data_IF_100260692081
#
_entry.id   IF_100260692081
#
_cell.length_a   1.000
_cell.length_b   1.000
_cell.length_c   1.000
_cell.angle_alpha   90.00
_cell.angle_beta   90.00
_cell.angle_gamma   90.00
#
_symmetry.space_group_name_H-M   'P 1'
#
loop_
_entity.id
_entity.type
_entity.pdbx_description
1 polymer ?
#
# COMPACT_ATOMS: atom_id res chain seq x y z
N UNK A 1 10.59 9.81 1.12
CA UNK A 1 10.84 9.33 -0.14
C UNK A 1 11.74 9.56 -1.04
N UNK A 2 12.58 8.54 -1.71
CA UNK A 2 14.27 8.49 -2.23
C UNK A 2 13.98 7.81 -3.25
N UNK A 3 13.92 8.70 -4.70
CA UNK A 3 13.96 8.37 -6.21
C UNK A 3 14.98 8.29 -6.76
N UNK A 4 15.60 7.52 -7.55
CA UNK A 4 16.67 7.35 -8.04
C UNK A 4 16.50 7.53 -10.16
N UNK A 5 16.75 8.22 -10.54
CA UNK A 5 16.62 8.14 -11.93
C UNK A 5 18.08 8.13 -12.61
N UNK A 6 17.86 7.30 -13.48
CA UNK A 6 18.99 6.66 -14.78
C UNK A 6 18.34 6.82 -15.38
N UNK A 7 19.49 7.36 -16.27
CA UNK A 7 19.59 7.90 -18.06
C UNK A 7 20.57 8.92 -18.59
N UNK A 8 21.05 8.10 -19.79
CA UNK A 8 22.72 8.19 -19.96
C UNK A 8 22.83 9.94 -20.82
N UNK A 9 21.00 10.46 -20.60
CA UNK A 9 21.03 11.61 -21.42
C UNK A 9 20.88 12.59 -20.13
N UNK A 10 21.66 13.66 -19.80
CA UNK A 10 21.60 14.88 -19.08
C UNK A 10 20.52 15.54 -18.87
N UNK A 11 20.07 15.70 -20.17
CA UNK A 11 18.89 16.44 -20.57
C UNK A 11 17.46 15.91 -19.78
N UNK A 12 17.47 14.22 -20.01
CA UNK A 12 16.31 13.83 -19.50
C UNK A 12 16.34 13.33 -17.88
N UNK A 13 17.51 13.34 -17.72
CA UNK A 13 17.64 13.46 -15.86
C UNK A 13 16.88 14.63 -15.72
N UNK A 14 17.15 15.70 -15.81
CA UNK A 14 16.55 17.17 -15.85
C UNK A 14 15.43 16.96 -16.01
N UNK A 15 14.81 16.96 -17.10
CA UNK A 15 13.48 16.80 -17.57
C UNK A 15 12.14 15.94 -16.41
N UNK A 16 12.52 14.46 -16.04
CA UNK A 16 12.02 14.03 -15.13
C UNK A 16 12.68 14.45 -13.77
N UNK A 17 13.28 14.96 -13.43
CA UNK A 17 14.40 15.71 -12.08
C UNK A 17 12.77 16.92 -11.76
N UNK A 18 12.52 17.35 -12.85
CA UNK A 18 11.90 18.62 -12.88
C UNK A 18 10.23 18.44 -13.05
N UNK A 19 10.03 17.20 -13.75
CA UNK A 19 8.63 16.76 -13.50
C UNK A 19 8.38 16.57 -12.17
N UNK A 20 9.28 15.40 -11.39
CA UNK A 20 9.16 14.87 -9.75
C UNK A 20 8.95 16.01 -9.00
N UNK A 21 9.78 17.22 -9.18
CA UNK A 21 9.87 18.52 -8.32
C UNK A 21 8.29 19.04 -8.34
N UNK A 22 7.42 19.22 -9.55
CA UNK A 22 6.04 19.58 -9.34
C UNK A 22 5.40 18.81 -8.88
N UNK A 23 5.23 17.26 -8.36
CA UNK A 23 4.32 16.32 -8.26
C UNK A 23 4.07 16.97 -6.75
N UNK A 24 4.78 17.74 -6.12
CA UNK A 24 4.68 18.31 -5.18
C UNK A 24 4.12 17.72 -3.62
N UNK A 25 5.02 16.64 -3.61
CA UNK A 25 5.23 15.63 -2.61
C UNK A 25 6.35 16.09 -1.87
N UNK A 26 5.63 15.73 -0.06
CA UNK A 26 6.63 16.63 0.84
C UNK A 26 7.91 15.66 0.93
N UNK A 27 8.80 15.76 1.22
CA UNK A 27 10.40 15.68 1.63
C UNK A 27 10.56 14.56 0.61
N UNK A 28 10.56 14.90 -0.72
CA UNK A 28 11.16 14.13 -1.77
C UNK A 28 12.61 14.28 -1.73
N UNK A 29 13.55 13.28 -2.00
CA UNK A 29 14.74 13.16 -2.55
C UNK A 29 15.14 12.78 -3.56
N UNK A 30 15.81 13.27 -4.61
CA UNK A 30 15.47 12.83 -5.61
C UNK A 30 17.82 12.96 -6.24
N UNK A 31 17.98 11.59 -6.48
CA UNK A 31 19.23 11.68 -6.97
C UNK A 31 19.43 10.76 -8.61
N UNK A 32 20.28 10.86 -9.25
CA UNK A 32 20.72 10.79 -10.72
C UNK A 32 22.12 10.01 -10.85
N UNK A 33 21.55 9.16 -11.90
CA UNK A 33 23.01 7.92 -12.14
C UNK A 33 23.04 8.17 -13.62
N UNK A 34 24.05 8.30 -14.58
CA UNK A 34 24.17 8.01 -15.63
C UNK A 34 24.10 6.78 -16.51
N UNK A 35 24.28 5.67 -15.77
CA UNK A 35 24.79 4.54 -15.85
C UNK A 35 24.13 3.72 -14.85
N UNK A 36 23.58 1.87 -15.32
CA UNK A 36 23.52 1.24 -14.20
C UNK A 36 24.52 1.12 -13.20
N UNK A 37 25.55 1.35 -13.59
CA UNK A 37 26.91 0.55 -13.10
C UNK A 37 26.54 1.63 -11.78
N UNK A 38 26.75 3.00 -11.96
CA UNK A 38 26.58 4.10 -11.07
C UNK A 38 25.11 3.86 -10.47
N UNK A 39 24.05 3.81 -10.67
CA UNK A 39 23.17 3.19 -10.02
C UNK A 39 22.98 2.43 -9.44
N UNK A 40 23.67 0.80 -9.69
CA UNK A 40 23.67 -0.31 -8.39
C UNK A 40 24.76 0.37 -7.58
N UNK A 41 25.71 1.03 -7.70
CA UNK A 41 26.31 1.93 -6.55
C UNK A 41 26.03 2.68 -5.63
N UNK A 42 25.04 3.45 -6.03
CA UNK A 42 24.06 4.30 -5.37
C UNK A 42 22.85 3.22 -4.72
N UNK A 43 22.47 2.36 -5.38
CA UNK A 43 21.30 1.61 -4.70
C UNK A 43 21.83 1.07 -3.43
N UNK A 44 23.34 0.39 -3.75
CA UNK A 44 23.94 0.30 -2.44
C UNK A 44 23.71 1.02 -1.03
N UNK A 45 24.64 2.16 -1.18
CA UNK A 45 24.48 3.33 -0.49
C UNK A 45 23.56 4.27 0.41
N UNK A 46 22.42 4.35 -1.04
CA UNK A 46 21.43 5.35 -0.31
C UNK A 46 20.32 5.11 -0.52
N UNK A 47 20.06 3.48 -0.90
CA UNK A 47 18.45 2.54 -0.69
C UNK A 47 17.23 3.29 -1.17
N UNK A 48 17.77 3.55 -2.39
CA UNK A 48 16.43 4.37 -3.14
C UNK A 48 15.16 3.58 -2.69
N UNK A 49 13.79 4.13 -2.61
CA UNK A 49 12.57 3.27 -2.82
C UNK A 49 11.93 3.52 -3.70
N UNK A 50 12.33 3.96 -4.80
CA UNK A 50 12.25 3.94 -6.30
C UNK A 50 12.88 4.43 -7.57
N UNK A 51 13.23 3.30 -8.27
CA UNK A 51 14.24 3.50 -9.56
C UNK A 51 13.56 3.94 -10.94
N UNK A 52 13.91 5.26 -11.58
CA UNK A 52 13.54 5.25 -12.71
C UNK A 52 14.46 5.39 -13.71
N UNK A 53 14.16 4.34 -14.55
CA UNK A 53 15.63 3.86 -15.73
C UNK A 53 14.79 3.83 -17.04
N UNK A 54 15.87 4.67 -17.97
CA UNK A 54 15.52 4.17 -19.40
C UNK A 54 16.00 3.07 -19.87
N UNK A 55 15.61 2.71 -20.23
CA UNK A 55 15.57 1.47 -21.29
C UNK A 55 16.83 1.10 -22.26
N UNK A 56 16.96 2.36 -22.87
CA UNK A 56 18.73 2.29 -23.62
C UNK A 56 19.64 2.85 -23.20
N UNK A 57 20.67 2.23 -22.74
CA UNK A 57 21.77 2.99 -21.77
C UNK A 57 22.81 2.31 -22.31
N UNK A 58 24.34 2.96 -22.69
CA UNK A 58 25.66 1.69 -23.10
C UNK A 58 25.68 1.23 -21.84
N UNK A 59 26.66 0.45 -22.28
CA UNK A 59 27.02 -1.15 -21.52
C UNK A 59 25.90 -2.40 -20.98
N UNK A 60 24.78 -1.73 -20.04
CA UNK A 60 24.38 -2.21 -19.67
C UNK A 60 22.97 -1.60 -19.87
N UNK A 61 21.85 -2.06 -20.08
CA UNK A 61 20.14 -1.59 -20.44
C UNK A 61 19.83 -1.74 -19.09
N UNK A 62 18.43 -0.54 -18.97
CA UNK A 62 17.84 -0.86 -18.10
C UNK A 62 16.86 -2.00 -17.62
N UNK A 63 16.63 -2.66 -18.77
CA UNK A 63 16.06 -4.12 -18.50
C UNK A 63 16.91 -4.71 -17.73
N UNK A 64 18.20 -5.18 -18.11
CA UNK A 64 19.04 -5.27 -17.37
C UNK A 64 19.58 -5.02 -16.00
N UNK A 65 19.64 -3.49 -15.64
CA UNK A 65 19.48 -3.13 -14.59
C UNK A 65 18.31 -3.42 -13.36
N UNK A 66 16.92 -3.47 -14.01
CA UNK A 66 15.82 -3.82 -13.45
C UNK A 66 15.75 -5.43 -13.08
N UNK A 67 16.42 -6.26 -14.07
CA UNK A 67 16.72 -7.88 -13.82
C UNK A 67 17.19 -7.85 -12.36
N UNK A 68 18.19 -7.22 -12.57
CA UNK A 68 19.57 -7.18 -11.23
C UNK A 68 19.34 -6.73 -10.22
N UNK A 69 18.14 -5.47 -10.05
CA UNK A 69 17.80 -5.06 -9.07
C UNK A 69 16.42 -6.23 -8.24
N UNK A 70 15.52 -6.82 -9.21
CA UNK A 70 15.06 -7.60 -8.99
C UNK A 70 15.12 -8.88 -8.32
N UNK A 71 16.04 -9.28 -8.99
CA UNK A 71 16.91 -10.63 -8.06
C UNK A 71 17.78 -10.18 -6.58
N UNK A 72 17.80 -9.19 -6.30
CA UNK A 72 18.83 -8.94 -5.10
C UNK A 72 17.42 -8.60 -4.09
N UNK A 73 16.20 -8.53 -4.55
CA UNK A 73 14.80 -8.69 -3.51
C UNK A 73 15.09 -7.68 -2.79
N UNK A 74 15.80 -6.10 -2.93
CA UNK A 74 15.67 -5.29 -2.12
C UNK A 74 14.26 -4.30 -1.73
N UNK A 75 13.07 -5.00 -2.54
CA UNK A 75 11.96 -4.12 -2.06
C UNK A 75 11.62 -2.86 -3.11
N UNK A 76 13.10 -2.41 -4.25
CA UNK A 76 12.81 -1.20 -4.64
C UNK A 76 12.06 -1.65 -5.72
N UNK A 77 10.91 -0.46 -6.06
CA UNK A 77 10.22 -0.36 -7.08
C UNK A 77 10.83 0.07 -8.62
N UNK A 78 10.86 -0.35 -9.19
CA UNK A 78 11.61 0.04 -10.49
C UNK A 78 10.50 0.39 -12.05
N UNK A 79 10.60 1.67 -12.36
CA UNK A 79 9.75 2.10 -13.47
C UNK A 79 10.68 2.10 -14.64
N UNK A 80 10.13 1.93 -16.04
CA UNK A 80 10.81 2.26 -17.16
C UNK A 80 10.29 3.73 -18.03
N UNK A 81 11.25 4.28 -18.08
CA UNK A 81 11.06 5.62 -18.84
C UNK A 81 12.14 5.69 -20.51
N UNK A 82 11.26 5.15 -21.47
CA UNK A 82 11.93 4.94 -22.63
C UNK A 82 11.25 5.47 -24.11
N UNK A 83 12.39 5.41 -24.87
CA UNK A 83 11.52 5.70 -26.23
C UNK A 83 11.09 4.35 -26.67
N UNK A 84 11.05 3.30 -26.20
CA UNK A 84 10.64 2.26 -26.99
C UNK A 84 8.96 2.15 -26.57
N UNK A 85 8.46 2.09 -28.11
CA UNK A 85 6.85 1.36 -28.35
C UNK A 85 6.70 0.45 -29.14
N UNK A 86 7.54 -0.49 -28.38
CA UNK A 86 6.84 -2.09 -28.72
C UNK A 86 6.37 -2.69 -27.94
N UNK A 87 4.93 -3.15 -28.40
CA UNK A 87 3.99 -4.09 -27.13
C UNK A 87 4.65 -5.14 -26.68
N UNK A 88 5.68 -6.06 -27.55
CA UNK A 88 6.56 -6.63 -27.23
C UNK A 88 7.47 -6.73 -25.75
N UNK A 89 8.40 -5.77 -25.96
CA UNK A 89 9.32 -5.37 -25.27
C UNK A 89 9.07 -4.68 -24.01
N UNK A 90 8.01 -3.54 -24.22
CA UNK A 90 6.90 -3.11 -23.34
C UNK A 90 6.37 -4.25 -22.43
N UNK A 91 5.76 -5.35 -22.62
CA UNK A 91 5.35 -6.45 -21.78
C UNK A 91 6.62 -7.27 -21.22
N UNK A 92 7.24 -7.26 -21.69
CA UNK A 92 8.64 -7.98 -21.17
C UNK A 92 9.22 -7.36 -20.04
N UNK A 93 9.46 -6.00 -19.87
CA UNK A 93 9.90 -4.80 -19.11
C UNK A 93 8.76 -5.46 -17.92
N UNK A 94 7.63 -5.25 -17.94
CA UNK A 94 6.21 -6.24 -17.02
C UNK A 94 6.69 -7.01 -16.38
N UNK A 95 6.79 -8.40 -17.21
CA UNK A 95 7.16 -9.45 -17.13
C UNK A 95 8.22 -9.60 -15.95
N UNK A 96 9.15 -8.69 -16.45
CA UNK A 96 10.63 -8.94 -15.66
C UNK A 96 10.15 -8.22 -14.18
N UNK A 97 9.12 -7.75 -14.06
CA UNK A 97 8.73 -6.93 -12.99
C UNK A 97 9.14 -5.55 -13.04
N UNK A 98 8.83 -4.66 -13.87
CA UNK A 98 8.40 -2.96 -14.15
C UNK A 98 7.29 -2.86 -13.70
N UNK A 99 7.39 -1.77 -12.69
CA UNK A 99 6.12 -1.25 -11.91
C UNK A 99 4.86 -0.82 -12.64
N UNK A 100 5.36 -0.12 -14.13
CA UNK A 100 4.94 0.70 -14.99
C UNK A 100 6.10 1.13 -16.26
N UNK A 101 6.11 0.94 -17.66
CA UNK A 101 6.61 1.87 -18.99
C UNK A 101 6.01 3.18 -18.88
N UNK A 102 6.81 3.69 -19.13
CA UNK A 102 6.11 5.17 -19.43
C UNK A 102 6.91 5.90 -21.24
N UNK A 103 6.32 5.67 -22.05
CA UNK A 103 7.14 6.06 -23.22
C UNK A 103 6.97 7.67 -23.11
N UNK A 104 8.54 7.66 -23.61
CA UNK A 104 8.79 9.42 -24.36
C UNK A 104 8.57 9.71 -25.43
N UNK A 105 7.92 11.29 -25.72
CA UNK A 105 7.44 12.33 -24.93
C UNK A 105 6.62 11.88 -23.95
N UNK A 106 6.23 12.53 -22.74
CA UNK A 106 5.82 12.14 -21.80
C UNK A 106 5.45 13.61 -21.34
N UNK A 107 4.09 13.54 -20.76
CA UNK A 107 3.60 14.96 -19.79
C UNK A 107 4.05 14.85 -18.19
N UNK A 108 4.17 15.97 -17.44
CA UNK A 108 4.47 15.86 -16.19
C UNK A 108 3.16 15.12 -15.39
N UNK A 109 1.81 15.37 -15.79
CA UNK A 109 0.59 14.50 -15.47
C UNK A 109 0.90 13.00 -15.92
N UNK A 110 0.98 12.73 -16.63
CA UNK A 110 1.39 11.51 -17.01
C UNK A 110 1.93 10.46 -16.08
N UNK A 111 3.26 11.13 -15.64
CA UNK A 111 4.42 10.62 -15.27
C UNK A 111 3.69 10.88 -13.42
N UNK A 112 3.48 11.80 -13.04
CA UNK A 112 2.19 11.82 -11.95
C UNK A 112 1.47 10.65 -11.70
N UNK A 113 0.52 10.75 -12.60
CA UNK A 113 -0.51 9.25 -12.42
C UNK A 113 0.21 7.91 -12.52
N UNK A 114 1.30 7.83 -13.10
CA UNK A 114 2.27 6.26 -12.99
C UNK A 114 2.39 6.36 -12.08
N UNK A 115 2.90 7.30 -11.66
CA UNK A 115 4.07 6.93 -10.19
C UNK A 115 3.34 7.18 -9.47
N UNK A 116 2.15 7.67 -9.10
CA UNK A 116 1.24 8.26 -7.22
C UNK A 116 0.87 6.54 -6.67
N UNK A 117 0.78 5.80 -7.60
CA UNK A 117 0.42 4.63 -6.98
C UNK A 117 2.07 3.58 -6.02
N UNK A 118 2.81 3.89 -6.44
CA UNK A 118 4.23 3.26 -6.58
C UNK A 118 4.29 3.96 -4.89
N UNK A 119 4.66 5.40 -5.21
CA UNK A 119 4.69 6.28 -4.20
C UNK A 119 4.34 6.11 -3.06
N UNK A 120 2.83 5.96 -2.82
CA UNK A 120 1.55 5.03 -1.80
C UNK A 120 2.31 3.82 -1.39
N UNK A 121 2.28 3.10 -2.01
CA UNK A 121 2.78 1.67 -1.76
C UNK A 121 4.36 1.45 -0.68
N UNK A 122 5.25 2.32 -1.91
CA UNK A 122 6.54 2.74 -0.82
C UNK A 122 6.59 3.36 0.59
N UNK A 123 5.83 4.46 0.46
CA UNK A 123 5.44 4.86 2.17
C UNK A 123 4.67 3.92 2.86
N UNK A 124 3.53 3.34 2.43
CA UNK A 124 3.26 2.28 3.13
C UNK A 124 3.98 1.08 3.47
N UNK A 125 4.80 1.08 2.69
CA UNK A 125 5.96 -0.11 3.39
C UNK A 125 6.79 0.58 4.24
N UNK A 126 7.12 1.30 4.33
CA UNK A 126 8.28 1.98 5.01
C UNK A 126 7.46 2.38 6.46
N UNK A 127 6.06 2.86 6.64
CA UNK A 127 5.60 2.84 8.07
C UNK A 127 5.46 1.31 8.08
N UNK A 128 4.76 0.63 7.66
CA UNK A 128 5.02 -0.48 8.36
C UNK A 128 5.99 -1.36 8.91
N UNK A 129 7.04 -1.08 8.28
CA UNK A 129 8.11 -1.68 8.39
C UNK A 129 8.76 -0.59 9.98
N UNK A 130 8.54 0.53 10.14
CA UNK A 130 9.13 1.57 11.52
C UNK A 130 8.16 1.34 12.30
N UNK A 131 6.72 0.48 12.28
CA UNK A 131 5.70 -0.11 13.28
C UNK A 131 6.13 -1.20 13.42
N UNK A 132 6.72 -2.11 12.91
CA UNK A 132 7.38 -3.47 13.48
C UNK A 132 8.27 -3.80 14.06
N UNK A 133 9.43 -2.47 13.40
CA UNK A 133 10.83 -1.92 14.59
C UNK A 133 10.59 -1.51 15.78
N UNK A 134 9.94 -0.65 16.18
CA UNK A 134 9.90 -0.07 17.16
C UNK A 134 8.97 -0.44 17.93
N UNK A 135 8.57 -1.85 18.46
CA UNK A 135 7.77 -1.99 19.50
C UNK A 135 8.65 -1.88 21.05
N UNK A 136 8.47 -1.15 21.48
CA UNK A 136 8.48 -1.61 23.36
C UNK A 136 7.66 -0.97 23.79
N UNK A 137 6.83 -2.40 23.91
CA UNK A 137 5.51 -2.52 24.86
C UNK A 137 4.28 -3.00 23.96
N UNK A 138 3.48 -4.04 24.67
CA UNK A 138 2.76 -5.15 24.39
C UNK A 138 1.82 -4.20 24.16
N UNK A 139 0.74 -3.81 22.93
CA UNK A 139 -0.46 -3.58 23.03
C UNK A 139 -1.33 -4.91 22.73
N UNK A 140 -2.44 -4.80 23.90
CA UNK A 140 -3.98 -5.61 24.07
C UNK A 140 -4.53 -5.12 22.32
N UNK A 141 -4.45 -5.69 21.69
CA UNK A 141 -5.84 -6.09 20.64
C UNK A 141 -7.18 -5.79 21.50
N UNK A 142 -8.06 -5.27 20.77
CA UNK A 142 -9.20 -5.43 21.43
C UNK A 142 -10.11 -6.88 21.64
N UNK A 143 -10.91 -6.88 22.79
CA UNK A 143 -11.72 -8.10 22.48
C UNK A 143 -13.07 -8.47 21.09
N UNK A 144 -12.74 -9.40 20.13
CA UNK A 144 -13.78 -9.12 19.14
C UNK A 144 -14.66 -8.76 19.46
N UNK A 145 -15.62 -8.91 21.00
CA UNK A 145 -17.07 -8.68 21.81
C UNK A 145 -17.14 -6.93 21.48
N UNK A 146 -15.78 -6.08 21.94
CA UNK A 146 -15.37 -5.02 22.03
C UNK A 146 -15.47 -4.31 20.44
N UNK A 147 -14.70 -4.58 19.26
CA UNK A 147 -15.11 -4.78 18.17
C UNK A 147 -16.17 -5.11 17.47
N UNK A 148 -17.04 -5.90 17.77
CA UNK A 148 -18.48 -6.10 16.98
C UNK A 148 -18.99 -4.85 17.56
N UNK A 149 -19.12 -4.40 18.82
CA UNK A 149 -20.14 -3.17 18.81
C UNK A 149 -19.74 -2.35 18.79
N UNK A 150 -18.69 -1.90 18.38
CA UNK A 150 -17.91 -0.29 17.97
C UNK A 150 -18.24 -0.69 16.28
N UNK A 151 -18.41 -1.75 15.51
CA UNK A 151 -18.94 -2.11 14.10
C UNK A 151 -20.25 -1.89 14.10
N UNK A 152 -20.96 -2.55 14.63
CA UNK A 152 -22.39 -2.43 14.84
C UNK A 152 -22.91 -1.17 15.09
N UNK A 153 -22.21 -0.37 15.74
CA UNK A 153 -22.31 1.18 16.19
C UNK A 153 -22.47 1.71 14.41
N UNK A 154 -22.07 1.70 13.65
CA UNK A 154 -21.63 2.11 12.40
C UNK A 154 -22.16 1.55 11.20
N UNK A 155 -22.46 0.38 11.55
CA UNK A 155 -23.56 -0.37 9.99
C UNK A 155 -24.85 -0.84 10.59
N UNK A 156 -25.00 -0.67 11.54
CA UNK A 156 -26.24 -1.88 12.13
C UNK A 156 -26.13 -3.09 13.44
N UNK A 157 -27.04 -3.55 14.27
CA UNK A 157 -26.82 -4.26 14.69
C UNK A 157 -26.77 -5.89 14.10
N UNK A 158 -27.61 -5.74 12.79
CA UNK A 158 -27.72 -6.98 11.84
C UNK A 158 -26.28 -7.56 11.32
N UNK A 159 -25.22 -6.78 11.80
CA UNK A 159 -23.63 -7.19 11.16
C UNK A 159 -23.31 -8.58 11.80
N UNK A 160 -23.04 -9.36 11.13
CA UNK A 160 -22.48 -10.44 11.70
C UNK A 160 -21.21 -10.57 11.92
N UNK A 161 -20.28 -10.80 13.13
CA UNK A 161 -18.62 -10.59 12.93
C UNK A 161 -18.38 -12.39 13.64
N UNK A 162 -17.41 -12.99 13.31
CA UNK A 162 -17.06 -14.19 13.48
C UNK A 162 -15.58 -14.09 13.59
N UNK A 163 -15.03 -14.60 15.01
CA UNK A 163 -13.57 -15.06 14.68
C UNK A 163 -13.06 -16.13 13.85
N UNK A 164 -12.22 -16.08 13.29
CA UNK A 164 -11.65 -17.54 11.82
C UNK A 164 -10.52 -17.09 12.50
N UNK A 165 -9.69 -18.65 12.05
CA UNK A 165 -8.68 -18.86 12.27
C UNK A 165 -7.63 -17.69 11.29
N UNK A 166 -6.59 -17.66 12.10
CA UNK A 166 -5.29 -16.91 11.35
C UNK A 166 -5.28 -17.32 9.26
N UNK A 167 -5.27 -15.83 9.58
CA UNK A 167 -5.33 -16.12 7.54
C UNK A 167 -3.53 -16.18 7.23
N UNK A 168 -3.14 -17.01 6.37
CA UNK A 168 -1.95 -17.02 5.69
C UNK A 168 -1.96 -16.17 4.22
N UNK A 169 -1.12 -15.64 4.12
CA UNK A 169 -0.88 -14.61 2.81
C UNK A 169 -1.25 -15.67 1.71
N UNK A 170 -1.78 -15.23 0.77
CA UNK A 170 -2.27 -15.80 -0.12
C UNK A 170 -2.51 -14.16 -1.58
N UNK A 171 -2.81 -14.91 -2.68
CA UNK A 171 -2.83 -14.18 -4.05
C UNK A 171 -4.56 -13.20 -3.62
N UNK A 172 -5.65 -14.09 -3.33
CA UNK A 172 -6.59 -13.73 -2.50
C UNK A 172 -6.83 -12.51 -1.77
N UNK A 173 -5.62 -12.18 -1.01
CA UNK A 173 -5.64 -11.12 0.23
C UNK A 173 -5.21 -9.59 -0.43
N UNK A 174 -5.15 -9.57 -1.81
CA UNK A 174 -5.09 -8.28 -2.69
C UNK A 174 -5.82 -8.64 -3.77
N UNK A 175 -6.23 -7.40 -4.15
CA UNK A 175 -6.57 -6.03 -3.58
C UNK A 175 -7.19 -5.81 -2.43
N UNK A 176 -6.24 -4.89 -1.60
CA UNK A 176 -7.36 -4.76 -0.29
C UNK A 176 -7.23 -3.43 0.08
N UNK A 177 -7.87 -3.16 1.64
CA UNK A 177 -7.96 -2.11 2.12
C UNK A 177 -6.71 -2.07 3.77
N UNK A 178 -5.85 -0.87 3.42
CA UNK A 178 -4.91 -1.44 5.16
C UNK A 178 -5.30 0.02 5.57
N UNK A 179 -5.82 -0.19 6.90
CA UNK A 179 -6.13 0.89 7.73
C UNK A 179 -5.29 1.05 9.15
N UNK A 180 -5.18 2.10 9.24
CA UNK A 180 -3.66 2.36 10.30
C UNK A 180 -4.34 3.62 11.70
N UNK A 181 -3.79 2.95 12.58
CA UNK A 181 -4.12 2.98 13.86
C UNK A 181 -3.09 3.77 14.82
N UNK A 182 -3.08 4.93 14.67
CA UNK A 182 -1.55 5.45 15.63
C UNK A 182 -2.49 5.73 17.05
N UNK A 183 -1.18 5.71 18.01
CA UNK A 183 -1.13 6.40 19.45
C UNK A 183 -1.40 8.12 19.69
N UNK A 184 -2.47 8.76 20.07
CA UNK A 184 -2.85 10.14 19.86
C UNK A 184 -1.62 10.74 20.48
N UNK A 185 -0.35 9.78 21.32
CA UNK A 185 0.45 11.05 21.87
C UNK A 185 1.88 10.74 20.94
N UNK A 186 2.02 9.81 20.81
CA UNK A 186 3.15 9.80 19.96
C UNK A 186 3.00 9.73 18.71
N UNK A 187 2.03 9.64 18.14
CA UNK A 187 1.92 9.62 16.44
C UNK A 187 2.29 7.88 15.64
N UNK A 188 2.79 7.16 16.15
CA UNK A 188 3.26 6.05 16.24
C UNK A 188 1.80 5.28 15.70
N UNK A 189 2.51 4.48 14.90
CA UNK A 189 1.49 3.25 14.28
C UNK A 189 1.20 2.20 14.96
N UNK A 190 0.51 1.98 15.63
CA UNK A 190 0.07 0.67 16.82
C UNK A 190 -0.32 -0.20 16.80
N UNK A 191 -1.44 -0.07 15.42
CA UNK A 191 -2.64 -1.09 14.95
C UNK A 191 -2.26 -0.76 13.01
N UNK A 192 -2.56 -2.20 12.68
CA UNK A 192 -2.96 -2.25 11.29
C UNK A 192 -4.18 -3.01 11.03
N UNK A 193 -4.89 -2.55 9.99
CA UNK A 193 -6.31 -3.68 9.79
C UNK A 193 -6.19 -3.61 7.65
N UNK A 194 -6.27 -5.35 7.55
CA UNK A 194 -6.49 -5.39 6.18
C UNK A 194 -8.11 -5.98 5.90
N UNK A 195 -8.64 -5.35 5.39
CA UNK A 195 -9.91 -5.64 4.51
C UNK A 195 -9.79 -5.96 3.51
N UNK A 196 -10.42 -7.45 3.23
CA UNK A 196 -10.37 -7.50 1.76
C UNK A 196 -11.76 -6.62 1.06
N UNK A 197 -11.95 -6.76 -0.34
CA UNK A 197 -13.07 -6.64 -0.52
C UNK A 197 -14.62 -6.52 -0.44
N UNK A 198 -14.33 -7.79 -0.36
CA UNK A 198 -15.69 -7.91 0.34
C UNK A 198 -15.79 -7.53 1.87
N UNK A 199 -15.13 -7.20 3.08
CA UNK A 199 -15.01 -6.67 4.22
C UNK A 199 -15.63 -5.19 3.82
N UNK A 200 -14.26 -4.55 3.15
CA UNK A 200 -14.39 -2.89 2.37
C UNK A 200 -16.07 -3.15 1.95
N UNK A 201 -16.35 -3.68 1.07
CA UNK A 201 -17.95 -3.76 0.85
C UNK A 201 -19.30 -3.39 2.13
N UNK A 202 -18.64 -4.69 2.76
CA UNK A 202 -19.52 -4.57 3.72
C UNK A 202 -19.75 -3.48 4.90
N UNK A 203 -18.55 -2.62 4.94
CA UNK A 203 -18.33 -1.42 5.95
C UNK A 203 -18.45 -0.11 5.34
N UNK A 204 -18.56 -0.28 3.87
CA UNK A 204 -19.46 0.84 3.01
C UNK A 204 -20.58 1.11 3.25
N UNK A 205 -21.65 -0.54 3.05
CA UNK A 205 -22.96 -0.36 3.26
C UNK A 205 -23.44 0.57 4.71
N UNK A 206 -22.75 1.24 5.35
CA UNK A 206 -23.03 1.57 6.60
C UNK A 206 -23.71 2.75 5.83
N UNK A 207 -22.97 3.54 4.37
CA UNK A 207 -23.18 4.63 3.99
C UNK A 207 -24.55 4.78 3.41
N UNK A 208 -25.55 5.56 3.25
CA UNK A 208 -26.22 5.59 2.40
C UNK A 208 -26.45 6.57 1.26
N UNK A 209 -24.91 6.97 0.61
CA UNK A 209 -24.50 7.00 0.17
C UNK A 209 -24.12 6.14 -1.25
N UNK A 210 -23.76 4.75 -1.07
CA UNK A 210 -23.09 3.81 -1.54
C UNK A 210 -24.45 3.36 -1.72
N UNK A 211 -24.88 2.96 -3.23
CA UNK A 211 -25.74 1.95 -3.49
C UNK A 211 -25.07 0.72 -3.60
N UNK A 212 -26.07 -1.14 -4.03
CA UNK A 212 -25.90 -1.96 -4.11
C UNK A 212 -24.87 -2.36 -5.45
N UNK A 213 -25.27 -1.51 -6.31
CA UNK A 213 -24.80 -0.87 -7.99
C UNK A 213 -22.72 -1.20 -7.44
N UNK A 214 -22.70 -0.22 -7.03
CA UNK A 214 -21.42 0.11 -7.09
C UNK A 214 -20.74 -0.88 -5.92
N UNK A 215 -21.75 -1.54 -4.86
CA UNK A 215 -20.52 -2.38 -4.30
C UNK A 215 -20.06 -3.62 -4.91
N UNK A 216 -21.12 -3.96 -5.83
CA UNK A 216 -21.02 -5.16 -7.21
C UNK A 216 -20.05 -4.69 -8.00
N UNK A 217 -20.22 -3.36 -8.55
CA UNK A 217 -19.04 -3.44 -9.44
C UNK A 217 -17.76 -3.32 -9.03
N UNK A 218 -17.55 -2.80 -7.58
CA UNK A 218 -16.37 -3.30 -6.72
C UNK A 218 -15.72 -4.57 -6.58
N UNK A 219 -16.46 -5.60 -6.26
CA UNK A 219 -16.39 -7.02 -6.16
C UNK A 219 -15.88 -7.34 -7.66
N UNK A 220 -16.56 -7.04 -8.75
CA UNK A 220 -16.58 -8.03 -10.01
C UNK A 220 -15.31 -7.03 -10.76
N UNK A 221 -14.75 -5.66 -10.04
CA UNK A 221 -13.44 -4.86 -11.03
C UNK A 221 -12.36 -5.33 -10.29
N UNK A 222 -12.53 -5.46 -9.03
CA UNK A 222 -11.88 -5.79 -7.83
C UNK A 222 -10.66 -4.40 -7.68
N UNK A 223 -11.49 -3.21 -7.65
CA UNK A 223 -11.01 -2.05 -7.57
C UNK A 223 -11.97 -1.60 -6.48
N UNK A 224 -11.55 -0.39 -5.61
CA UNK A 224 -12.23 0.13 -4.87
C UNK A 224 -11.88 1.63 -4.94
N UNK A 225 -13.15 2.18 -4.85
CA UNK A 225 -13.33 3.72 -5.49
C UNK A 225 -12.91 4.67 -4.29
N UNK A 226 -13.11 5.95 -4.53
CA UNK A 226 -12.70 7.25 -3.67
C UNK A 226 -14.00 7.03 -2.41
N UNK A 227 -15.38 6.85 -2.84
CA UNK A 227 -16.43 6.83 -2.37
C UNK A 227 -16.52 5.85 -1.81
N UNK A 228 -15.93 4.45 -1.82
CA UNK A 228 -16.03 3.30 -1.45
C UNK A 228 -14.78 3.30 0.17
N UNK A 229 -13.58 4.13 -0.45
CA UNK A 229 -12.77 4.33 0.85
C UNK A 229 -12.84 5.00 1.97
N UNK A 230 -13.75 6.38 1.30
CA UNK A 230 -14.09 7.55 2.44
C UNK A 230 -15.98 6.92 3.05
N UNK A 231 -15.95 6.35 2.84
CA UNK A 231 -17.31 5.26 3.48
C UNK A 231 -17.14 4.38 4.34
N UNK A 232 -15.74 3.49 4.76
CA UNK A 232 -15.15 2.27 5.18
C UNK A 232 -14.61 3.64 6.19
N UNK A 233 -14.16 4.65 5.63
CA UNK A 233 -13.01 5.79 6.92
C UNK A 233 -14.30 6.03 7.56
N UNK A 234 -15.40 6.41 7.81
CA UNK A 234 -16.03 6.31 8.85
C UNK A 234 -16.45 5.05 10.06
N UNK A 235 -16.53 3.56 9.95
CA UNK A 235 -16.62 2.99 9.96
C UNK A 235 -15.30 2.25 11.15
N UNK A 236 -13.97 2.59 10.40
CA UNK A 236 -12.59 2.27 10.93
C UNK A 236 -12.65 3.33 11.84
N UNK A 237 -12.89 4.61 11.47
CA UNK A 237 -12.31 5.80 12.79
C UNK A 237 -13.09 5.60 14.23
N UNK A 238 -14.50 5.04 13.80
CA UNK A 238 -15.72 4.66 15.15
C UNK A 238 -14.92 3.62 15.86
N UNK A 239 -14.28 2.59 15.42
CA UNK A 239 -14.15 1.05 15.57
C UNK A 239 -12.33 1.37 16.15
N UNK A 240 -11.93 2.58 16.02
CA UNK A 240 -10.63 3.37 16.66
C UNK A 240 -10.82 3.25 18.28
N UNK A 241 -12.02 3.47 18.54
CA UNK A 241 -12.47 3.34 20.19
C UNK A 241 -12.51 2.06 20.98
N UNK A 242 -12.60 0.86 19.83
CA UNK A 242 -11.98 -0.19 20.49
C UNK A 242 -10.72 -0.65 21.08
N UNK A 243 -9.92 0.09 20.68
CA UNK A 243 -8.31 -0.26 21.00
C UNK A 243 -7.98 0.58 22.07
N UNK A 244 -8.16 -0.18 23.09
CA UNK A 244 -7.22 1.00 24.74
C UNK A 244 -5.93 0.45 24.46
N UNK A 245 -4.78 1.46 24.46
CA UNK A 245 -3.82 1.03 25.00
C UNK A 245 -3.47 0.51 26.60
N UNK A 246 -3.33 -0.42 26.84
CA UNK A 246 -3.06 -0.69 28.42
C UNK A 246 -2.12 0.03 29.58
N UNK A 247 -1.00 0.79 28.90
CA UNK A 247 -0.51 1.37 29.51
C UNK A 247 -1.15 3.12 30.33
N UNK A 248 -1.22 3.44 29.28
CA UNK A 248 -1.67 4.67 28.58
C UNK A 248 -3.25 4.92 29.30
N UNK A 249 -4.43 4.21 29.21
CA UNK A 249 -5.86 3.60 28.57
C UNK A 249 -6.21 4.93 27.89
N UNK A 250 -5.50 5.15 27.28
CA UNK A 250 -6.40 5.91 26.04
C UNK A 250 -6.54 5.15 24.58
N UNK A 251 -7.69 5.66 23.94
CA UNK A 251 -7.70 4.61 22.92
C UNK A 251 -6.53 5.06 21.56
N UNK A 252 -6.62 4.22 20.61
CA UNK A 252 -5.84 4.83 19.47
C UNK A 252 -6.85 5.93 18.61
N UNK A 253 -6.26 6.52 17.80
CA UNK A 253 -6.95 7.10 16.64
C UNK A 253 -6.63 6.67 15.66
N UNK A 254 -7.94 6.56 14.62
CA UNK A 254 -7.73 6.38 13.48
C UNK A 254 -6.70 7.30 12.71
N UNK A 255 -5.95 6.95 11.91
CA UNK A 255 -4.76 7.38 11.06
C UNK A 255 -5.13 7.40 9.60
N UNK A 256 -4.95 6.79 8.98
CA UNK A 256 -5.39 6.91 7.69
C UNK A 256 -6.36 5.35 6.72
N UNK A 257 -6.56 5.01 5.90
CA UNK A 257 -6.82 4.05 5.16
C UNK A 257 -6.38 4.27 3.47
N UNK A 258 -5.87 3.48 2.99
CA UNK A 258 -5.51 3.17 1.78
C UNK A 258 -5.67 2.16 0.74
N UNK A 259 -6.09 2.29 -0.55
CA UNK A 259 -6.42 1.01 -1.08
C UNK A 259 -4.71 0.48 -1.59
N UNK A 260 -4.57 -1.24 -1.42
CA UNK A 260 -3.45 -1.77 -1.87
C UNK A 260 -3.82 -2.93 -2.98
N UNK A 261 -3.82 -1.97 -4.34
CA UNK A 261 -3.62 -3.37 -5.39
C UNK A 261 -2.99 -4.32 -5.58
N UNK A 262 -1.63 -4.57 -4.96
CA UNK A 262 -0.77 -5.45 -5.38
C UNK A 262 -0.40 -5.76 -3.76
N UNK A 263 0.53 -7.32 -3.72
CA UNK A 263 1.09 -7.38 -3.12
C UNK A 263 2.34 -6.90 -2.92
N UNK A 264 3.20 -7.38 -1.49
CA UNK A 264 4.48 -6.21 -1.19
C UNK A 264 5.08 -7.03 -0.15
N UNK A 265 6.37 -7.58 0.24
CA UNK A 265 7.14 -8.37 1.36
C UNK A 265 6.14 -7.79 3.17
N UNK A 266 6.42 -6.31 3.45
CA UNK A 266 5.72 -5.96 4.00
C UNK A 266 4.21 -6.56 4.40
N UNK A 267 3.13 -6.21 3.48
CA UNK A 267 1.94 -6.95 3.74
C UNK A 267 2.20 -8.34 3.95
N UNK A 268 2.55 -8.84 3.70
CA UNK A 268 3.13 -10.51 3.39
C UNK A 268 3.59 -10.66 4.96
N UNK A 269 4.24 -9.92 5.56
CA UNK A 269 5.09 -9.98 6.99
C UNK A 269 4.05 -9.94 7.98
N UNK A 270 2.67 -8.91 7.59
CA UNK A 270 1.75 -8.66 8.81
C UNK A 270 0.74 -9.94 8.77
N UNK A 271 0.13 -11.18 7.76
CA UNK A 271 0.15 -11.98 7.94
C UNK A 271 0.65 -13.49 8.57
N UNK A 272 2.44 -13.32 8.58
CA UNK A 272 3.11 -13.68 9.12
C UNK A 272 3.17 -13.47 10.90
N UNK A 273 2.63 -12.87 11.36
CA UNK A 273 2.62 -11.75 12.75
C UNK A 273 1.94 -13.19 13.77
N UNK A 274 2.79 -13.24 14.67
CA UNK A 274 2.21 -13.97 15.91
C UNK A 274 0.57 -14.05 16.23
N UNK A 275 -0.04 -15.35 16.68
CA UNK A 275 -1.23 -14.77 16.80
C UNK A 275 -1.97 -14.40 18.19
N UNK A 276 -0.59 -14.39 19.41
CA UNK A 276 -1.04 -13.39 20.52
C UNK A 276 -1.20 -11.87 19.73
N UNK A 277 -0.53 -11.09 18.67
CA UNK A 277 -0.58 -9.90 18.34
C UNK A 277 -1.52 -9.76 17.12
N UNK A 278 -2.35 -10.75 16.59
CA UNK A 278 -3.39 -10.93 15.48
C UNK A 278 -4.55 -11.26 15.99
N UNK A 279 -5.66 -10.63 14.99
CA UNK A 279 -7.07 -11.46 15.25
C UNK A 279 -7.16 -11.22 13.57
N UNK A 280 -8.02 -12.43 13.32
CA UNK A 280 -8.77 -12.65 12.04
C UNK A 280 -10.55 -13.06 12.09
N UNK A 281 -10.90 -12.30 12.06
CA UNK A 281 -12.36 -11.98 11.97
C UNK A 281 -12.63 -12.22 10.58
N UNK A 282 -14.62 -12.82 10.36
CA UNK A 282 -14.97 -12.21 9.14
C UNK A 282 -16.26 -11.56 9.96
N UNK A 283 -16.81 -10.45 8.48
CA UNK A 283 -18.11 -9.22 8.74
C UNK A 283 -18.75 -10.18 7.68
N UNK A 284 -19.96 -9.83 7.74
CA UNK A 284 -21.30 -10.16 6.71
C UNK A 284 -22.47 -8.88 7.10
N UNK A 285 -22.99 -8.78 5.89
CA UNK A 285 -24.21 -7.69 6.61
C UNK A 285 -25.02 -8.25 5.49
N UNK A 286 -26.33 -8.67 5.75
CA UNK A 286 -27.33 -8.86 5.02
C UNK A 286 -26.75 -9.85 4.23
N UNK A 287 -27.37 -9.77 2.61
CA UNK A 287 -26.89 -11.06 1.45
C UNK A 287 -25.55 -10.65 1.06
N UNK A 288 -24.79 -9.79 1.52
CA UNK A 288 -23.45 -9.17 0.95
C UNK A 288 -22.77 -10.50 1.46
N UNK A 289 -21.58 -10.37 0.14
CA UNK A 289 -20.79 -12.12 0.56
C UNK A 289 -20.09 -11.58 1.57
N UNK A 290 -19.83 -12.58 2.43
CA UNK A 290 -18.41 -12.71 3.79
C UNK A 290 -17.30 -12.25 3.27
N UNK A 291 -16.90 -11.09 3.86
CA UNK A 291 -15.54 -10.29 4.34
C UNK A 291 -14.57 -10.69 5.25
N UNK A 292 -13.21 -10.64 4.91
CA UNK A 292 -12.14 -11.31 5.80
C UNK A 292 -11.72 -9.83 6.30
N UNK A 293 -11.36 -9.71 7.68
CA UNK A 293 -10.40 -8.67 8.39
C UNK A 293 -9.14 -9.53 8.86
N UNK A 294 -8.06 -8.84 8.44
CA UNK A 294 -6.87 -9.32 9.65
C UNK A 294 -6.32 -8.00 10.76
N UNK A 295 -6.57 -8.42 11.60
CA UNK A 295 -5.94 -6.61 12.73
C UNK A 295 -4.78 -7.18 13.32
N UNK A 296 -3.71 -6.56 12.76
CA UNK A 296 -2.33 -6.69 13.68
C UNK A 296 -1.93 -5.47 14.45
N UNK A 297 -1.44 -6.22 16.06
CA UNK A 297 -1.17 -4.93 16.87
C UNK A 297 0.70 -5.15 17.24
N UNK A 298 1.24 -4.02 17.48
CA UNK A 298 2.61 -3.51 17.49
C UNK A 298 3.00 -3.21 19.22
#
# INVERSE_FOLDING_TARGET
MRILIVDDSKATLEIVRRGLQKFGYRNLSIRKANNAVEALAMIGQWSPMIVLTDWQMPDITGLSLLKEIMKRQLGIKVAMITTIDDDALIKEALDAGASFVLCKPFSDDELHEKLLPLVQMAEQSQIIAESMTQVSGEMALPKLNQLERAIQRSIGEDVIIKNIQPQAFDETKVPCLMAMYEDSTTQRVRAIALLDIYAACVYASASAKINQAQLLRCVRTQTIDKAITEACQKVLADSALAFVDYKTKKSLRFKTVSFIPQAFKKLEALYATEEKKRIDFSVQYGDLALGMVTLVGF
#
